data_IF_176775807047
#
_entry.id   IF_176775807047
#
_cell.length_a   1.000
_cell.length_b   1.000
_cell.length_c   1.000
_cell.angle_alpha   90.00
_cell.angle_beta   90.00
_cell.angle_gamma   90.00
#
_symmetry.space_group_name_H-M   'P 1'
#
loop_
_entity.id
_entity.type
_entity.pdbx_description
1 polymer ?
#
# COMPACT_ATOMS: atom_id res chain seq x y z
N UNK A 1 16.71 8.16 5.43
CA UNK A 1 16.79 7.26 6.91
C UNK A 1 17.60 8.65 7.94
N UNK A 2 18.09 9.72 6.91
CA UNK A 2 18.66 10.68 8.11
C UNK A 2 17.84 11.23 8.41
N UNK A 3 16.79 11.60 7.96
CA UNK A 3 16.16 12.65 8.42
C UNK A 3 15.00 11.88 9.76
N UNK A 4 14.51 10.91 10.25
CA UNK A 4 13.82 10.28 10.73
C UNK A 4 14.89 10.19 12.29
N UNK A 5 16.13 9.73 12.06
CA UNK A 5 17.02 9.47 12.73
C UNK A 5 17.55 10.84 13.60
N UNK A 6 17.46 12.00 12.84
CA UNK A 6 17.63 13.22 12.84
C UNK A 6 16.44 14.29 13.98
N UNK A 7 15.50 13.93 13.69
CA UNK A 7 14.14 13.88 14.52
C UNK A 7 14.39 13.50 16.14
N UNK A 8 14.37 12.11 15.66
CA UNK A 8 14.47 11.10 17.18
C UNK A 8 15.67 11.70 18.48
N UNK A 9 16.64 12.08 17.44
CA UNK A 9 18.08 12.57 18.01
C UNK A 9 17.77 13.86 18.53
N UNK A 10 17.33 14.77 17.72
CA UNK A 10 17.01 16.17 18.56
C UNK A 10 15.72 16.43 19.58
N UNK A 11 14.69 15.45 19.67
CA UNK A 11 13.76 15.14 20.70
C UNK A 11 14.27 14.65 21.74
N UNK A 12 15.52 13.75 21.83
CA UNK A 12 15.43 12.66 22.90
C UNK A 12 16.94 14.07 23.45
N UNK A 13 17.26 14.61 22.96
CA UNK A 13 18.51 15.64 23.30
C UNK A 13 17.76 16.75 23.98
N UNK A 14 16.62 17.15 23.44
CA UNK A 14 15.93 18.47 23.97
C UNK A 14 15.33 17.68 25.77
N UNK A 15 14.67 16.84 25.70
CA UNK A 15 14.34 16.26 26.76
C UNK A 15 15.51 15.88 28.07
N UNK A 16 17.15 15.61 27.23
CA UNK A 16 17.98 15.38 28.32
C UNK A 16 18.45 16.42 28.78
N UNK A 17 18.46 17.64 27.57
CA UNK A 17 18.62 18.84 28.74
C UNK A 17 17.86 19.44 29.32
N UNK A 18 16.52 19.19 29.29
CA UNK A 18 15.84 19.91 30.55
C UNK A 18 15.02 20.61 30.04
N UNK A 19 15.28 20.57 28.67
CA UNK A 19 14.29 21.62 27.86
C UNK A 19 12.93 21.70 28.02
N UNK A 20 12.44 20.31 28.27
CA UNK A 20 11.30 20.35 27.97
C UNK A 20 10.73 19.59 29.76
N UNK A 21 10.49 21.04 30.49
CA UNK A 21 10.26 21.16 31.88
C UNK A 21 8.60 20.06 31.87
N UNK A 22 7.70 20.67 31.78
CA UNK A 22 6.25 20.09 31.67
C UNK A 22 6.45 18.54 31.31
N UNK A 23 5.41 17.83 32.62
CA UNK A 23 5.27 16.40 32.14
C UNK A 23 3.90 15.93 30.76
N UNK A 24 3.52 16.61 30.56
CA UNK A 24 2.91 16.46 29.18
C UNK A 24 3.23 17.00 28.05
N UNK A 25 4.61 17.86 28.09
CA UNK A 25 5.21 18.17 26.72
C UNK A 25 5.78 16.94 26.68
N UNK A 26 6.77 16.13 27.77
CA UNK A 26 7.55 14.88 28.24
C UNK A 26 6.71 13.92 26.96
N UNK A 27 5.87 13.60 27.59
CA UNK A 27 4.70 12.54 27.12
C UNK A 27 4.50 12.87 25.86
N UNK A 28 4.48 13.91 25.42
CA UNK A 28 4.49 14.22 23.84
C UNK A 28 5.25 14.04 23.16
N UNK A 29 6.42 14.56 23.81
CA UNK A 29 8.24 14.29 22.94
C UNK A 29 8.21 12.65 23.02
N UNK A 30 7.97 11.68 23.94
CA UNK A 30 8.39 10.35 23.63
C UNK A 30 7.76 9.79 22.84
N UNK A 31 5.99 10.29 22.69
CA UNK A 31 5.37 10.14 21.51
C UNK A 31 5.35 10.16 20.51
N UNK A 32 6.59 11.40 19.89
CA UNK A 32 6.81 11.61 18.66
C UNK A 32 8.38 10.99 18.81
N UNK A 33 9.44 10.63 19.55
CA UNK A 33 10.27 9.80 19.21
C UNK A 33 10.06 7.97 18.84
N UNK A 34 8.37 7.79 19.72
CA UNK A 34 8.35 6.26 19.53
C UNK A 34 7.46 6.20 18.03
N UNK A 35 6.79 7.10 17.35
CA UNK A 35 6.19 7.27 15.95
C UNK A 35 7.20 7.13 14.80
N UNK A 36 8.59 7.94 15.27
CA UNK A 36 9.48 7.86 14.50
C UNK A 36 10.29 6.81 14.22
N UNK A 37 10.84 6.45 15.52
CA UNK A 37 11.05 4.93 15.62
C UNK A 37 10.38 3.60 14.98
N UNK A 38 9.28 3.67 15.07
CA UNK A 38 8.07 2.74 14.39
C UNK A 38 8.24 3.46 12.64
N UNK A 39 8.28 4.47 12.27
CA UNK A 39 8.79 4.80 11.00
C UNK A 39 9.62 4.12 10.89
N UNK A 40 10.80 4.03 11.16
CA UNK A 40 12.14 3.96 11.11
C UNK A 40 12.12 2.07 10.81
N UNK A 41 11.41 1.55 11.44
CA UNK A 41 11.44 0.21 11.43
C UNK A 41 10.60 -0.20 10.46
N UNK A 42 9.54 0.35 9.93
CA UNK A 42 8.87 -0.13 8.79
C UNK A 42 9.92 0.39 7.24
N UNK A 43 10.43 1.31 7.57
CA UNK A 43 11.09 1.42 6.26
C UNK A 43 12.24 0.88 6.43
N UNK A 44 12.91 0.25 7.34
CA UNK A 44 14.21 -0.86 6.94
C UNK A 44 13.70 -2.07 6.76
N UNK A 45 12.00 -2.48 6.76
CA UNK A 45 11.11 -3.68 6.47
C UNK A 45 11.42 -3.69 5.11
N UNK A 46 10.62 -3.09 4.97
CA UNK A 46 10.19 -2.05 3.22
C UNK A 46 11.83 -2.02 2.14
N UNK A 47 12.62 -1.90 3.00
CA UNK A 47 14.26 -2.05 1.95
C UNK A 47 14.59 -3.27 1.98
N UNK A 48 14.30 -4.14 3.24
CA UNK A 48 14.78 -5.77 3.33
C UNK A 48 13.98 -6.03 2.13
N UNK A 49 12.94 -5.89 2.27
CA UNK A 49 11.81 -6.17 1.61
C UNK A 49 12.12 -6.54 0.05
N UNK A 50 12.34 -5.21 -0.38
CA UNK A 50 12.70 -4.75 -2.01
C UNK A 50 14.12 -5.07 -2.11
N UNK A 51 14.54 -4.92 -1.51
CA UNK A 51 16.28 -6.28 -1.86
C UNK A 51 16.26 -7.34 -2.11
N UNK A 52 15.35 -7.74 -1.11
CA UNK A 52 14.95 -9.43 -1.53
C UNK A 52 14.05 -9.56 -2.55
N UNK A 53 13.32 -8.86 -2.86
CA UNK A 53 12.37 -9.06 -4.25
C UNK A 53 13.42 -8.80 -5.62
N UNK A 54 14.45 -8.33 -5.22
CA UNK A 54 15.29 -8.14 -6.59
C UNK A 54 16.56 -8.54 -6.77
N UNK A 55 16.67 -8.91 -5.48
CA UNK A 55 17.79 -10.04 -5.80
C UNK A 55 17.53 -11.55 -6.74
N UNK A 56 16.27 -11.87 -7.16
CA UNK A 56 15.74 -12.78 -8.05
C UNK A 56 15.40 -13.83 -7.44
N UNK A 57 16.26 -14.42 -6.13
CA UNK A 57 15.43 -15.48 -5.28
C UNK A 57 14.83 -16.22 -5.24
N UNK A 58 13.82 -15.01 -4.88
CA UNK A 58 12.53 -15.17 -4.40
C UNK A 58 11.47 -16.03 -5.44
N UNK A 59 11.49 -18.03 -6.02
CA UNK A 59 10.53 -18.16 -6.44
C UNK A 59 9.19 -18.39 -5.25
N UNK A 60 7.97 -17.61 -6.33
CA UNK A 60 6.71 -17.35 -5.72
C UNK A 60 5.95 -19.13 -6.10
N UNK A 61 5.81 -19.69 -5.25
CA UNK A 61 4.91 -21.06 -5.63
C UNK A 61 3.11 -20.52 -5.90
N UNK A 62 3.00 -20.78 -6.83
CA UNK A 62 1.45 -20.08 -7.55
C UNK A 62 0.42 -21.59 -7.47
N UNK A 63 -0.92 -21.28 -7.04
CA UNK A 63 -2.12 -22.15 -6.97
C UNK A 63 -3.43 -21.37 -7.43
N UNK A 64 -4.59 -21.76 -7.82
CA UNK A 64 -5.29 -21.35 -7.73
C UNK A 64 -6.05 -20.86 -6.75
N UNK A 65 -6.59 -19.33 -6.60
CA UNK A 65 -7.08 -18.90 -5.20
C UNK A 65 -8.29 -18.01 -5.71
N UNK A 66 -9.21 -18.20 -4.71
CA UNK A 66 -10.59 -16.99 -5.09
C UNK A 66 -10.19 -16.06 -4.96
N UNK A 67 -10.62 -15.29 -5.68
CA UNK A 67 -10.34 -13.73 -5.62
C UNK A 67 -11.41 -12.74 -4.68
N UNK A 68 -12.31 -13.33 -5.40
CA UNK A 68 -13.66 -12.96 -4.29
C UNK A 68 -13.25 -12.97 -2.50
N UNK A 69 -12.96 -14.38 -2.22
CA UNK A 69 -13.29 -14.45 -0.86
C UNK A 69 -11.69 -13.81 -0.81
N UNK A 70 -11.01 -13.32 -0.77
CA UNK A 70 -9.51 -12.55 -0.82
C UNK A 70 -9.85 -11.20 -0.91
N UNK A 71 -10.93 -10.71 -1.65
CA UNK A 71 -11.25 -8.94 -1.46
C UNK A 71 -12.30 -9.02 -0.32
N UNK A 72 -13.15 -10.12 -0.25
CA UNK A 72 -13.95 -9.93 1.43
C UNK A 72 -13.43 -9.68 2.66
N UNK A 73 -12.29 -10.95 2.41
CA UNK A 73 -11.22 -11.24 3.63
C UNK A 73 -10.66 -9.67 3.70
N UNK A 74 -9.99 -9.15 2.72
CA UNK A 74 -9.39 -7.54 3.19
C UNK A 74 -10.49 -6.65 3.21
N UNK A 75 -11.63 -6.62 2.81
CA UNK A 75 -12.32 -5.78 2.97
C UNK A 75 -12.87 -5.51 4.31
N UNK A 76 -13.26 -6.64 4.71
CA UNK A 76 -14.16 -6.76 6.74
C UNK A 76 -12.66 -6.33 7.40
N UNK A 77 -11.62 -6.88 6.92
CA UNK A 77 -10.21 -6.74 7.77
C UNK A 77 -9.88 -4.76 8.29
N UNK A 78 -10.24 -4.14 6.96
CA UNK A 78 -10.52 -2.60 6.89
C UNK A 78 -11.68 -2.03 6.91
N UNK A 79 -12.69 -2.43 6.84
CA UNK A 79 -13.65 -1.79 7.40
C UNK A 79 -13.89 -0.77 8.51
N UNK A 80 -13.45 -1.26 9.58
CA UNK A 80 -13.37 -0.32 11.26
C UNK A 80 -12.63 0.66 10.70
N UNK A 81 -11.01 0.95 9.89
CA UNK A 81 -10.26 1.81 10.06
C UNK A 81 -10.48 2.47 8.37
N UNK A 82 -11.39 1.85 7.61
CA UNK A 82 -11.86 3.22 6.78
C UNK A 82 -13.11 3.65 7.15
N UNK A 83 -13.89 3.55 8.09
CA UNK A 83 -15.40 4.00 8.94
C UNK A 83 -14.49 5.24 9.69
N UNK A 84 -13.30 4.80 10.28
CA UNK A 84 -13.04 6.01 10.85
C UNK A 84 -12.47 7.18 10.21
N UNK A 85 -12.41 7.05 8.87
CA UNK A 85 -11.46 8.00 8.15
C UNK A 85 -13.02 8.63 7.18
N UNK A 86 -14.46 7.88 7.63
CA UNK A 86 -15.10 8.34 6.50
C UNK A 86 -15.55 7.79 5.35
N UNK A 87 -14.50 6.83 5.21
CA UNK A 87 -15.14 5.67 3.83
C UNK A 87 -16.16 4.58 4.48
N UNK A 88 -16.64 4.50 3.33
CA UNK A 88 -17.54 3.68 3.16
C UNK A 88 -16.99 2.37 2.24
N UNK A 89 -16.82 1.12 2.58
CA UNK A 89 -16.34 -0.10 1.92
C UNK A 89 -17.32 -0.22 0.50
N UNK A 90 -17.43 -0.33 -0.27
CA UNK A 90 -18.50 -1.21 -1.49
C UNK A 90 -17.70 -2.16 -2.45
N UNK A 91 -18.07 -3.34 -2.14
CA UNK A 91 -17.67 -4.20 -2.92
C UNK A 91 -18.67 -4.42 -4.18
N UNK A 92 -17.72 -4.34 -5.41
CA UNK A 92 -18.13 -4.63 -6.47
C UNK A 92 -17.83 -5.26 -7.49
N UNK A 93 -17.70 -7.03 -6.69
CA UNK A 93 -16.92 -8.12 -7.64
C UNK A 93 -18.27 -9.04 -8.43
N UNK A 94 -17.67 -9.10 -9.73
CA UNK A 94 -18.60 -10.32 -10.43
C UNK A 94 -19.01 -11.60 -9.79
N UNK A 95 -18.91 -12.26 -11.02
CA UNK A 95 -18.84 -14.05 -10.56
C UNK A 95 -17.55 -14.12 -9.92
N UNK A 96 -17.24 -15.62 -9.25
CA UNK A 96 -16.41 -15.72 -8.19
C UNK A 96 -15.57 -16.18 -9.50
N UNK A 97 -14.25 -15.50 -9.39
CA UNK A 97 -13.42 -15.59 -10.15
C UNK A 97 -12.00 -16.33 -9.56
N UNK A 98 -11.40 -17.00 -10.30
CA UNK A 98 -10.19 -17.68 -9.37
C UNK A 98 -8.78 -17.06 -10.42
N UNK A 99 -7.84 -16.68 -9.69
CA UNK A 99 -6.35 -16.42 -10.50
C UNK A 99 -5.23 -17.49 -9.86
N UNK A 100 -4.91 -17.69 -10.65
CA UNK A 100 -3.44 -18.45 -11.03
C UNK A 100 -2.51 -17.36 -9.98
N UNK A 101 -2.14 -17.27 -8.88
CA UNK A 101 -1.14 -16.76 -8.67
C UNK A 101 -0.51 -17.45 -6.75
N UNK A 102 0.68 -16.76 -6.61
CA UNK A 102 0.76 -16.03 -4.83
C UNK A 102 -0.11 -15.64 -3.86
N UNK A 103 -1.09 -16.86 -2.78
CA UNK A 103 -1.85 -16.27 -2.09
C UNK A 103 -1.15 -15.04 -1.58
N UNK A 104 0.00 -15.14 -1.04
CA UNK A 104 0.74 -14.33 0.35
C UNK A 104 0.67 -13.22 -0.56
N UNK A 105 1.38 -12.99 -1.73
CA UNK A 105 1.29 -11.88 -2.68
C UNK A 105 -0.13 -10.99 -3.42
N UNK A 106 -0.74 -11.89 -3.52
CA UNK A 106 -2.12 -11.43 -3.99
C UNK A 106 -2.34 -10.32 -2.67
N UNK A 107 -2.35 -10.96 -1.21
CA UNK A 107 -3.38 -10.49 -0.55
C UNK A 107 -2.07 -9.11 0.22
N UNK A 108 -0.97 -9.40 0.08
CA UNK A 108 -0.03 -7.96 0.30
C UNK A 108 -0.32 -6.85 -0.79
N UNK A 109 -0.51 -6.97 -2.14
CA UNK A 109 -1.24 -5.97 -2.96
C UNK A 109 -2.42 -5.38 -2.61
N UNK A 110 -3.28 -6.37 -2.14
CA UNK A 110 -4.71 -6.13 -2.18
C UNK A 110 -4.51 -4.82 -0.70
N UNK A 111 -3.72 -5.53 0.26
CA UNK A 111 -3.44 -4.79 1.48
C UNK A 111 -2.82 -3.17 1.51
N UNK A 112 -1.69 -3.14 0.56
CA UNK A 112 -0.84 -2.05 0.17
C UNK A 112 -2.24 -1.38 -0.23
N UNK A 113 -2.90 -1.38 -1.75
CA UNK A 113 -3.68 -0.74 -2.07
C UNK A 113 -4.81 -0.11 -0.98
N UNK A 114 -5.27 -1.39 -0.28
CA UNK A 114 -5.98 -0.72 0.72
C UNK A 114 -5.38 0.72 1.52
N UNK A 115 -4.43 -0.20 2.30
CA UNK A 115 -3.87 1.18 3.42
C UNK A 115 -3.72 2.30 2.55
N UNK A 116 -3.00 2.24 1.44
CA UNK A 116 -2.94 3.71 0.33
C UNK A 116 -4.08 4.10 0.28
N UNK A 117 -5.40 3.93 -0.16
CA UNK A 117 -6.98 4.35 -0.14
C UNK A 117 -6.91 5.01 1.34
N UNK A 118 -7.03 4.43 2.59
CA UNK A 118 -7.57 4.82 3.71
C UNK A 118 -6.58 6.08 4.32
N UNK A 119 -5.15 6.35 4.04
CA UNK A 119 -4.51 7.05 4.24
C UNK A 119 -4.25 7.86 3.48
N UNK A 120 -5.05 7.84 1.96
CA UNK A 120 -4.51 9.32 1.20
C UNK A 120 -6.37 9.65 0.55
N UNK A 121 -7.15 8.95 1.20
CA UNK A 121 -8.45 8.91 0.05
C UNK A 121 -9.54 9.81 1.60
N UNK A 122 -10.07 10.64 0.71
CA UNK A 122 -11.19 12.34 1.23
C UNK A 122 -12.09 11.05 1.96
N UNK A 123 -13.23 11.29 2.83
CA UNK A 123 -14.57 10.92 2.78
C UNK A 123 -15.52 10.19 1.61
N UNK A 124 -15.67 9.47 1.53
CA UNK A 124 -16.76 8.97 0.19
C UNK A 124 -16.43 7.11 0.57
N UNK A 125 -16.49 7.07 -0.83
CA UNK A 125 -16.16 5.27 -1.16
C UNK A 125 -14.76 4.92 -1.28
N UNK A 126 -14.61 3.49 -0.53
CA UNK A 126 -13.18 2.42 -1.19
C UNK A 126 -14.10 1.51 -1.56
N UNK A 127 -13.83 1.19 -2.94
CA UNK A 127 -14.55 0.53 -3.69
C UNK A 127 -13.26 -0.46 -4.51
N UNK A 128 -13.61 -1.41 -4.16
CA UNK A 128 -13.50 -2.92 -4.53
C UNK A 128 -13.95 -3.39 -6.01
N UNK A 129 -13.47 -3.45 -7.08
CA UNK A 129 -14.06 -3.93 -8.16
C UNK A 129 -13.14 -5.10 -9.02
N UNK A 130 -13.92 -6.26 -9.91
CA UNK A 130 -13.09 -7.02 -10.54
C UNK A 130 -14.22 -6.60 -12.09
N UNK A 131 -12.86 -6.77 -13.13
CA UNK A 131 -13.28 -7.13 -14.32
C UNK A 131 -12.40 -8.62 -15.07
N UNK A 132 -13.43 -9.52 -15.81
CA UNK A 132 -12.44 -10.14 -16.69
C UNK A 132 -12.24 -10.16 -17.73
N UNK A 133 -11.21 -10.00 -18.59
CA UNK A 133 -10.91 -9.40 -19.85
C UNK A 133 -10.11 -10.45 -20.70
N UNK A 134 -10.64 -12.04 -21.07
CA UNK A 134 -9.37 -12.86 -21.72
C UNK A 134 -9.39 -13.88 -21.08
N UNK A 135 -7.61 -13.96 -20.23
CA UNK A 135 -7.59 -14.80 -19.42
C UNK A 135 -6.87 -13.73 -18.26
N UNK A 136 -7.10 -12.85 -18.39
CA UNK A 136 -6.56 -12.03 -16.75
C UNK A 136 -7.83 -10.92 -16.39
N UNK A 137 -7.82 -11.47 -15.21
CA UNK A 137 -8.67 -10.96 -13.94
C UNK A 137 -7.97 -9.23 -13.84
N UNK A 138 -8.72 -8.16 -13.71
CA UNK A 138 -8.26 -6.81 -13.25
C UNK A 138 -9.05 -6.65 -12.25
N UNK A 139 -8.32 -6.09 -11.13
CA UNK A 139 -8.81 -5.82 -10.29
C UNK A 139 -7.88 -4.15 -9.42
N UNK A 140 -9.78 -3.62 -8.83
CA UNK A 140 -9.25 -2.21 -8.70
C UNK A 140 -9.81 -1.99 -7.36
N UNK A 141 -8.96 -1.31 -6.65
CA UNK A 141 -9.22 -0.43 -5.34
C UNK A 141 -9.23 1.12 -5.92
N UNK A 142 -10.46 1.78 -5.50
CA UNK A 142 -10.66 3.13 -5.72
C UNK A 142 -11.24 3.62 -4.77
N UNK A 143 -10.53 5.46 -4.50
CA UNK A 143 -10.76 6.07 -3.33
C UNK A 143 -11.38 7.66 -3.92
N UNK A 144 -11.89 8.31 -3.01
CA UNK A 144 -11.89 9.65 -3.20
C UNK A 144 -10.54 10.07 -3.25
N UNK A 145 -10.18 11.24 -4.07
CA UNK A 145 -9.09 12.01 -4.11
C UNK A 145 -8.44 12.62 -5.47
N UNK A 146 -7.72 12.76 -5.84
CA UNK A 146 -6.71 13.32 -7.11
C UNK A 146 -5.17 13.12 -6.80
N UNK A 147 -4.45 12.48 -8.08
CA UNK A 147 -3.23 12.44 -8.48
C UNK A 147 -3.17 13.84 -9.74
N UNK A 148 -2.03 14.45 -9.47
CA UNK A 148 -1.99 15.60 -10.91
C UNK A 148 -1.38 14.58 -11.57
N UNK A 149 -1.54 14.98 -12.89
CA UNK A 149 -0.74 13.72 -14.26
C UNK A 149 0.02 14.04 -14.58
N UNK A 150 1.20 15.14 -13.80
CA UNK A 150 2.03 14.75 -14.03
C UNK A 150 2.94 13.65 -12.91
N UNK A 151 2.31 13.39 -11.67
CA UNK A 151 2.57 12.82 -10.58
C UNK A 151 2.36 10.80 -11.18
N UNK A 152 1.45 10.72 -11.90
CA UNK A 152 0.40 9.38 -12.55
C UNK A 152 1.36 8.40 -12.52
N UNK A 153 2.33 8.53 -13.41
CA UNK A 153 3.59 7.82 -13.47
C UNK A 153 4.52 7.81 -12.76
N UNK A 154 4.93 8.76 -12.06
CA UNK A 154 5.83 8.54 -10.44
C UNK A 154 5.51 7.92 -9.84
N UNK A 155 3.81 7.55 -9.07
CA UNK A 155 3.70 6.90 -7.77
C UNK A 155 3.83 5.72 -7.57
N UNK A 156 4.78 4.87 -8.51
CA UNK A 156 5.46 3.68 -8.40
C UNK A 156 6.73 3.39 -8.10
N UNK A 157 7.07 4.76 -8.16
CA UNK A 157 8.80 5.26 -8.04
C UNK A 157 9.42 4.58 -6.31
N UNK A 158 10.30 4.61 -6.64
CA UNK A 158 10.82 4.04 -5.03
C UNK A 158 10.98 6.01 -4.25
N UNK A 159 10.38 6.43 -3.11
CA UNK A 159 10.45 6.96 -2.12
C UNK A 159 9.70 8.29 -2.51
N UNK A 160 8.98 8.19 -3.44
CA UNK A 160 8.26 9.18 -4.44
C UNK A 160 6.91 9.48 -3.22
N UNK A 161 6.69 10.61 -3.45
CA UNK A 161 5.10 11.74 -2.30
C UNK A 161 4.52 12.34 -3.78
N UNK A 162 3.39 12.07 -3.84
CA UNK A 162 2.54 12.98 -4.62
C UNK A 162 2.22 14.28 -4.07
N UNK A 163 1.66 14.07 -2.47
CA UNK A 163 1.36 15.04 -2.07
C UNK A 163 2.36 15.03 -1.09
N UNK A 164 3.14 16.72 -0.76
CA UNK A 164 4.32 17.15 -0.01
C UNK A 164 3.42 17.28 1.12
N UNK A 165 2.01 17.60 1.42
CA UNK A 165 1.56 17.93 3.03
C UNK A 165 1.53 16.51 4.00
N UNK A 166 1.10 15.90 3.21
CA UNK A 166 1.14 14.52 3.93
C UNK A 166 2.44 14.04 4.13
N UNK A 167 3.68 14.18 3.54
CA UNK A 167 5.42 13.95 4.01
C UNK A 167 5.59 13.23 5.39
N UNK A 168 4.92 13.18 6.13
CA UNK A 168 4.86 12.65 7.82
C UNK A 168 4.74 11.28 7.34
N UNK A 169 2.71 10.88 6.59
CA UNK A 169 2.69 9.58 6.46
C UNK A 169 3.09 8.99 5.27
N UNK A 170 3.72 7.86 5.93
CA UNK A 170 4.31 6.43 5.07
C UNK A 170 5.61 6.49 4.46
N UNK A 171 6.13 5.44 3.92
CA UNK A 171 7.65 5.21 3.56
C UNK A 171 7.96 5.99 2.38
N UNK A 172 6.82 5.82 1.47
CA UNK A 172 6.75 6.09 -0.31
C UNK A 172 7.47 4.87 -0.88
N UNK A 173 7.47 3.88 0.19
CA UNK A 173 8.30 2.45 -1.21
C UNK A 173 7.07 1.02 -0.97
N UNK A 174 5.31 1.33 -0.70
CA UNK A 174 4.58 0.45 -0.51
C UNK A 174 4.01 0.29 -1.93
N UNK A 175 3.98 1.26 -2.86
CA UNK A 175 3.43 1.40 -4.55
C UNK A 175 4.74 0.51 -4.78
N UNK A 176 5.69 0.61 -4.95
CA UNK A 176 6.92 0.34 -5.10
C UNK A 176 7.20 -1.02 -5.13
N UNK A 177 6.63 -1.22 -3.76
CA UNK A 177 6.80 -3.08 -3.85
C UNK A 177 6.05 -3.53 -3.85
N UNK A 178 4.57 -3.07 -4.10
CA UNK A 178 3.56 -4.02 -5.10
C UNK A 178 3.83 -3.59 -6.36
N UNK A 179 4.35 -2.82 -7.44
CA UNK A 179 5.25 -3.22 -8.56
C UNK A 179 5.55 -4.40 -9.00
N UNK A 180 6.90 -3.91 -7.93
CA UNK A 180 7.94 -5.37 -7.79
C UNK A 180 7.60 -6.58 -7.89
N UNK A 181 6.48 -6.92 -7.00
CA UNK A 181 5.78 -7.95 -6.43
C UNK A 181 4.93 -8.61 -7.78
N UNK A 182 4.44 -7.80 -8.47
CA UNK A 182 3.40 -8.05 -9.85
C UNK A 182 4.16 -8.07 -10.71
N UNK A 183 5.29 -7.53 -10.75
CA UNK A 183 6.34 -7.75 -12.29
C UNK A 183 6.94 -9.35 -11.91
N UNK A 184 7.35 -9.33 -10.73
CA UNK A 184 7.67 -10.96 -10.62
C UNK A 184 6.55 -12.11 -10.65
N UNK A 185 5.16 -11.61 -10.43
CA UNK A 185 4.74 -12.93 -10.69
C UNK A 185 4.10 -12.46 -12.43
N UNK A 186 4.59 -11.74 -12.84
CA UNK A 186 4.44 -11.84 -14.27
C UNK A 186 2.97 -10.49 -14.93
N UNK A 187 2.63 -9.92 -13.71
CA UNK A 187 1.95 -9.31 -13.82
C UNK A 187 1.66 -7.61 -14.18
N UNK A 188 0.79 -6.60 -13.37
CA UNK A 188 0.82 -5.28 -14.27
C UNK A 188 -0.27 -4.44 -13.23
N UNK A 189 0.37 -3.29 -12.66
CA UNK A 189 -0.30 -2.32 -12.07
C UNK A 189 -0.34 -1.11 -12.66
N UNK A 190 -1.49 -0.36 -12.64
CA UNK A 190 -1.61 1.25 -13.13
C UNK A 190 -2.31 2.04 -12.12
N UNK A 191 -2.00 3.66 -12.01
CA UNK A 191 -3.05 4.27 -11.89
C UNK A 191 -3.97 5.49 -12.38
N UNK A 192 -5.01 5.74 -12.09
CA UNK A 192 -5.78 6.46 -13.28
C UNK A 192 -6.65 7.89 -11.94
N UNK A 193 -6.41 9.13 -12.43
CA UNK A 193 -6.81 10.05 -11.42
C UNK A 193 -8.00 10.98 -12.20
N UNK A 194 -9.70 10.61 -12.00
CA UNK A 194 -10.35 10.60 -12.99
C UNK A 194 -11.27 11.49 -11.73
N UNK A 195 -11.93 12.38 -12.08
CA UNK A 195 -13.43 12.70 -11.89
C UNK A 195 -13.25 12.91 -9.96
N UNK A 196 -12.01 13.47 -9.63
CA UNK A 196 -12.28 13.45 -7.88
C UNK A 196 -12.00 11.73 -7.25
N UNK A 197 -11.60 10.66 -8.05
CA UNK A 197 -11.44 9.52 -7.76
C UNK A 197 -10.04 9.10 -8.27
N UNK A 198 -9.05 8.24 -7.01
CA UNK A 198 -8.20 7.55 -7.73
C UNK A 198 -8.57 6.00 -7.62
N UNK A 199 -7.87 5.18 -8.61
CA UNK A 199 -7.86 4.14 -9.20
C UNK A 199 -7.10 3.65 -9.49
N UNK A 200 -6.27 2.35 -8.10
CA UNK A 200 -5.43 1.47 -8.63
C UNK A 200 -5.88 0.34 -9.64
N UNK A 201 -5.09 -0.11 -10.48
CA UNK A 201 -6.04 -1.59 -11.12
C UNK A 201 -4.36 -2.29 -11.20
N UNK A 202 -5.09 -3.77 -11.12
CA UNK A 202 -3.77 -5.03 -11.23
C UNK A 202 -4.34 -6.13 -11.88
N UNK A 203 -3.53 -6.44 -12.62
CA UNK A 203 -3.92 -7.57 -13.11
C UNK A 203 -3.49 -9.04 -12.65
N UNK A 204 -4.47 -10.24 -12.66
CA UNK A 204 -3.71 -11.48 -12.04
C UNK A 204 -4.68 -12.49 -13.11
N UNK A 205 -3.53 -13.75 -13.54
CA UNK A 205 -3.70 -14.71 -15.04
C UNK A 205 -4.85 -15.48 -14.33
N UNK A 206 -5.96 -15.79 -14.98
CA UNK A 206 -7.05 -16.76 -14.18
C UNK A 206 -6.62 -18.07 -14.73
N UNK A 207 -5.64 -18.27 -15.80
CA UNK A 207 -5.28 -19.46 -16.37
C UNK A 207 -3.48 -19.95 -15.75
N UNK A 208 -3.40 -21.36 -15.73
CA UNK A 208 -2.07 -21.62 -15.49
C UNK A 208 -1.17 -21.22 -16.95
N UNK A 209 -0.39 -20.49 -16.93
CA UNK A 209 0.84 -20.64 -18.16
C UNK A 209 1.42 -22.16 -18.19
N UNK A 210 0.98 -22.25 -20.25
CA UNK A 210 1.57 -23.24 -20.74
C UNK A 210 2.87 -23.53 -20.26
N UNK A 211 3.40 -24.99 -19.72
CA UNK A 211 4.94 -25.01 -19.67
C UNK A 211 5.35 -25.21 -20.66
N UNK A 212 5.00 -24.83 -22.23
CA UNK A 212 5.63 -25.34 -23.56
C UNK A 212 6.64 -24.74 -23.95
N UNK A 213 7.85 -24.43 -23.48
CA UNK A 213 9.20 -24.00 -23.78
C UNK A 213 10.22 -24.83 -23.52
#
# INVERSE_FOLDING_TARGET
>A
LRTPIASIRGLADALNDGLVKKDEDKARYYGYILRESMRLSRLIDDLLELSRLQSGTIAFKKQFISINELIEDVADRYASAASEKGLNVEIDIGEPYKAYTNPDRAEQVLVALTDNAIKYGGSGTLRFSTEKKGDSLYISVSNPGSIADEDIDHVFERFYKADKAHAGQGTGLGLSIVNEVLGLLGERIWAKSENGTVTFTFTLSTVKPDNSQ
#
